data_IF_080860175665
#
_entry.id   IF_080860175665
#
_cell.length_a   1.000
_cell.length_b   1.000
_cell.length_c   1.000
_cell.angle_alpha   90.00
_cell.angle_beta   90.00
_cell.angle_gamma   90.00
#
_symmetry.space_group_name_H-M   'P 1'
#
loop_
_entity.id
_entity.type
_entity.pdbx_description
1 polymer ?
#
# COMPACT_ATOMS: atom_id res chain seq x y z
N UNK A 1 -20.74 3.74 -31.70
CA UNK A 1 -21.67 4.28 -30.50
C UNK A 1 -21.44 4.98 -29.84
N UNK A 2 -21.61 6.34 -29.19
CA UNK A 2 -21.00 6.93 -27.98
C UNK A 2 -21.78 6.42 -26.81
N UNK A 3 -20.43 6.56 -25.62
CA UNK A 3 -21.11 6.04 -24.02
C UNK A 3 -21.46 7.86 -23.77
N UNK A 4 -22.59 8.08 -23.31
CA UNK A 4 -23.39 9.07 -22.67
C UNK A 4 -23.26 9.37 -21.15
N UNK A 5 -22.98 10.25 -20.44
CA UNK A 5 -22.91 10.78 -19.32
C UNK A 5 -21.75 10.01 -18.46
N UNK A 6 -20.66 9.92 -19.02
CA UNK A 6 -19.00 9.21 -18.95
C UNK A 6 -18.16 10.63 -17.89
N UNK A 7 -18.62 11.58 -18.31
CA UNK A 7 -18.01 12.41 -17.54
C UNK A 7 -17.56 12.63 -16.12
N UNK A 8 -18.48 12.56 -15.48
CA UNK A 8 -17.81 11.96 -13.66
C UNK A 8 -17.36 10.88 -13.14
N UNK A 9 -17.55 9.63 -14.16
CA UNK A 9 -16.65 8.71 -14.04
C UNK A 9 -15.71 8.87 -14.40
N UNK A 10 -15.10 9.34 -15.96
CA UNK A 10 -13.79 10.28 -15.81
C UNK A 10 -12.69 11.36 -15.13
N UNK A 11 -13.60 11.96 -13.89
CA UNK A 11 -13.42 12.83 -13.23
C UNK A 11 -12.64 12.02 -12.45
N UNK A 12 -13.53 11.23 -11.50
CA UNK A 12 -13.25 10.25 -10.80
C UNK A 12 -11.82 9.14 -10.55
N UNK A 13 -11.93 8.82 -11.93
CA UNK A 13 -10.58 7.89 -12.32
C UNK A 13 -9.14 8.81 -12.28
N UNK A 14 -9.62 10.26 -12.73
CA UNK A 14 -8.31 11.04 -13.32
C UNK A 14 -7.80 11.39 -11.66
N UNK A 15 -8.82 11.81 -10.32
CA UNK A 15 -8.66 11.77 -9.22
C UNK A 15 -7.86 10.94 -8.52
N UNK A 16 -8.92 9.69 -8.38
CA UNK A 16 -8.00 8.35 -8.20
C UNK A 16 -6.61 8.12 -8.31
N UNK A 17 -5.92 8.43 -10.15
CA UNK A 17 -4.52 7.71 -10.41
C UNK A 17 -3.77 9.10 -10.07
N UNK A 18 -4.06 10.28 -9.78
CA UNK A 18 -3.35 11.47 -9.03
C UNK A 18 -3.52 11.18 -7.54
N UNK A 19 -4.21 10.69 -6.39
CA UNK A 19 -3.83 10.23 -5.62
C UNK A 19 -2.83 9.01 -5.90
N UNK A 20 -3.30 7.86 -6.30
CA UNK A 20 -2.51 7.09 -6.37
C UNK A 20 -0.93 7.24 -6.79
N UNK A 21 -0.53 8.15 -7.88
CA UNK A 21 0.33 8.75 -7.94
C UNK A 21 1.53 9.53 -6.81
N UNK A 22 0.65 10.20 -5.96
CA UNK A 22 0.90 11.38 -5.14
C UNK A 22 1.60 10.35 -4.03
N UNK A 23 1.20 9.08 -4.03
CA UNK A 23 1.01 8.04 -2.72
C UNK A 23 2.80 7.05 -3.22
N UNK A 24 2.46 6.79 -4.22
CA UNK A 24 3.60 5.81 -4.88
C UNK A 24 5.00 6.74 -5.48
N UNK A 25 5.10 8.25 -5.56
CA UNK A 25 6.30 8.98 -5.59
C UNK A 25 6.32 9.08 -3.76
N UNK A 26 5.71 9.58 -2.83
CA UNK A 26 5.78 9.61 -1.58
C UNK A 26 6.14 8.71 -0.82
N UNK A 27 5.76 7.58 -1.22
CA UNK A 27 6.52 5.90 -1.21
C UNK A 27 7.69 5.76 -1.03
N UNK A 28 8.27 5.97 -2.46
CA UNK A 28 9.24 5.99 -3.04
C UNK A 28 10.42 6.62 -2.88
N UNK A 29 9.85 8.44 -2.63
CA UNK A 29 10.78 9.17 -1.68
C UNK A 29 11.15 8.61 -0.42
N UNK A 30 10.27 8.62 0.52
CA UNK A 30 10.55 7.94 1.94
C UNK A 30 11.21 6.31 1.99
N UNK A 31 11.31 5.48 1.05
CA UNK A 31 11.70 4.86 1.00
C UNK A 31 13.20 4.48 0.67
N UNK A 32 13.85 5.74 -0.46
CA UNK A 32 14.97 6.45 -1.09
C UNK A 32 15.62 6.94 0.02
N UNK A 33 15.14 7.34 1.21
CA UNK A 33 15.63 7.97 2.25
C UNK A 33 15.67 7.26 3.35
N UNK A 34 14.84 6.76 3.81
CA UNK A 34 15.35 5.41 4.94
C UNK A 34 15.80 4.39 4.80
N UNK A 35 15.85 3.57 3.78
CA UNK A 35 16.03 1.96 3.68
C UNK A 35 17.44 1.99 3.54
N UNK A 36 18.11 2.99 3.25
CA UNK A 36 20.07 2.67 3.24
C UNK A 36 20.16 2.63 4.29
N UNK A 37 19.58 3.53 5.58
CA UNK A 37 20.18 3.78 6.99
C UNK A 37 19.26 2.93 8.08
N UNK A 38 18.26 1.91 7.26
CA UNK A 38 17.41 0.81 8.38
C UNK A 38 18.26 -0.24 7.91
N UNK A 39 19.25 -0.61 6.83
CA UNK A 39 19.79 -1.62 5.85
C UNK A 39 21.37 -1.01 6.87
N UNK A 40 22.03 0.17 7.08
CA UNK A 40 22.62 -0.34 7.23
C UNK A 40 23.21 -0.37 9.01
N UNK A 41 21.84 0.32 9.54
CA UNK A 41 21.86 0.21 11.01
C UNK A 41 21.56 -1.34 11.42
N UNK A 42 20.91 -2.25 10.74
CA UNK A 42 20.60 -3.54 11.14
C UNK A 42 21.67 -4.55 10.47
N UNK A 43 22.80 -4.05 9.80
CA UNK A 43 24.30 -4.37 9.57
C UNK A 43 24.91 -4.60 11.07
N UNK A 44 25.02 -3.17 10.73
CA UNK A 44 25.73 -2.68 12.45
C UNK A 44 25.22 -3.16 13.40
N UNK A 45 23.92 -3.79 13.83
CA UNK A 45 23.05 -4.20 14.42
C UNK A 45 23.51 -5.66 15.07
N UNK A 46 23.62 -6.33 13.62
CA UNK A 46 23.91 -7.95 13.79
C UNK A 46 25.21 -7.99 14.22
N UNK A 47 26.06 -7.20 13.89
CA UNK A 47 27.81 -7.08 13.87
C UNK A 47 28.04 -6.75 15.75
N UNK A 48 26.89 -6.02 15.89
CA UNK A 48 27.20 -5.83 17.26
C UNK A 48 26.56 -7.03 18.11
N UNK A 49 25.21 -7.33 18.07
CA UNK A 49 25.13 -8.89 18.34
C UNK A 49 26.20 -9.85 18.07
N UNK A 50 26.84 -9.77 17.19
CA UNK A 50 28.31 -11.33 16.99
C UNK A 50 28.65 -10.95 17.81
N UNK A 51 29.65 -9.41 17.97
CA UNK A 51 30.45 -8.97 19.20
C UNK A 51 30.14 -9.46 20.45
N UNK A 52 28.68 -8.88 20.83
CA UNK A 52 28.29 -9.33 22.10
C UNK A 52 28.26 -11.17 22.56
N UNK A 53 28.32 -12.20 21.52
CA UNK A 53 28.17 -13.04 21.26
C UNK A 53 29.54 -13.76 21.08
N UNK A 54 30.45 -13.67 20.49
CA UNK A 54 32.37 -14.04 20.98
C UNK A 54 32.55 -13.09 22.15
N UNK A 55 31.94 -12.19 23.06
CA UNK A 55 32.61 -12.18 24.17
C UNK A 55 31.59 -12.46 25.17
N UNK A 56 30.54 -13.56 25.45
CA UNK A 56 30.00 -14.29 26.11
C UNK A 56 30.64 -15.64 25.82
N UNK A 57 31.10 -16.10 24.69
CA UNK A 57 31.99 -17.32 24.53
C UNK A 57 33.15 -17.72 24.90
N UNK A 58 33.72 -16.26 24.97
CA UNK A 58 35.18 -15.88 25.58
C UNK A 58 34.86 -15.99 27.21
N UNK A 59 33.96 -15.27 27.58
CA UNK A 59 33.96 -15.67 29.23
C UNK A 59 33.86 -17.07 29.54
N UNK A 60 32.55 -17.90 28.55
CA UNK A 60 32.68 -18.90 28.92
C UNK A 60 34.06 -19.94 28.77
N UNK A 61 34.49 -20.09 27.68
CA UNK A 61 35.73 -20.49 27.71
C UNK A 61 36.90 -20.17 28.61
N UNK A 62 37.03 -18.99 29.09
CA UNK A 62 38.19 -18.50 30.26
C UNK A 62 37.49 -19.48 31.46
N UNK A 63 36.81 -19.54 31.71
CA UNK A 63 35.96 -19.97 32.68
C UNK A 63 36.13 -21.49 32.47
N UNK A 64 36.01 -22.61 31.50
CA UNK A 64 36.52 -23.62 31.46
C UNK A 64 38.10 -23.75 31.84
N UNK A 65 38.79 -22.91 31.52
CA UNK A 65 40.29 -23.12 31.40
C UNK A 65 40.94 -22.82 32.57
N UNK A 66 39.52 -21.62 33.80
CA UNK A 66 40.51 -21.54 34.81
C UNK A 66 39.90 -22.60 35.43
N UNK A 67 39.06 -23.41 35.63
CA UNK A 67 38.54 -24.67 36.21
C UNK A 67 39.56 -25.55 36.34
N UNK A 68 39.99 -26.12 34.82
CA UNK A 68 40.79 -26.82 34.58
C UNK A 68 42.43 -26.42 34.83
N UNK A 69 43.18 -25.34 34.92
CA UNK A 69 44.41 -25.25 35.44
C UNK A 69 44.10 -24.39 36.78
N UNK A 70 43.18 -24.37 37.39
CA UNK A 70 43.28 -23.77 38.77
C UNK A 70 44.30 -23.92 39.86
N UNK A 71 45.65 -24.70 39.95
CA UNK A 71 46.39 -25.11 40.84
C UNK A 71 47.40 -24.45 40.20
N UNK A 72 47.57 -24.21 38.88
CA UNK A 72 49.09 -23.70 38.03
C UNK A 72 48.39 -22.33 38.06
N UNK A 73 47.68 -21.79 37.64
CA UNK A 73 47.56 -20.41 37.32
C UNK A 73 47.23 -19.22 38.05
N UNK A 74 48.33 -18.34 37.49
CA UNK A 74 47.79 -17.40 38.76
C UNK A 74 46.85 -16.03 39.26
N UNK A 75 46.44 -16.34 40.72
CA UNK A 75 44.91 -16.19 40.42
C UNK A 75 44.81 -14.43 40.05
N UNK A 76 45.63 -13.46 40.66
CA UNK A 76 45.60 -12.34 39.89
C UNK A 76 45.50 -11.94 38.81
N UNK A 77 46.02 -12.69 37.33
CA UNK A 77 45.91 -12.61 36.32
C UNK A 77 44.64 -13.30 35.95
N UNK A 78 43.67 -13.79 36.34
CA UNK A 78 42.79 -14.40 35.95
C UNK A 78 41.24 -13.15 36.69
N UNK A 79 41.63 -12.35 38.18
CA UNK A 79 40.93 -11.73 38.05
C UNK A 79 41.12 -10.15 36.90
N UNK A 80 42.15 -10.26 36.69
CA UNK A 80 42.59 -8.84 35.19
C UNK A 80 41.90 -9.33 34.19
N UNK A 81 41.99 -10.99 33.78
CA UNK A 81 41.35 -10.75 32.68
C UNK A 81 39.68 -11.12 32.60
N UNK A 82 39.17 -11.09 33.70
CA UNK A 82 37.90 -11.26 34.28
C UNK A 82 36.76 -9.65 33.71
N UNK A 83 38.25 -9.06 34.51
CA UNK A 83 37.40 -7.69 34.30
C UNK A 83 37.72 -6.73 33.05
N UNK A 84 38.65 -7.45 32.24
CA UNK A 84 38.95 -6.83 31.08
C UNK A 84 37.47 -7.56 29.93
N UNK A 85 37.12 -8.72 30.22
CA UNK A 85 36.18 -9.42 29.67
C UNK A 85 34.71 -8.50 29.98
N UNK A 86 34.46 -8.63 31.58
CA UNK A 86 33.44 -7.60 31.98
C UNK A 86 33.10 -6.30 31.29
N UNK A 87 34.32 -5.22 31.61
CA UNK A 87 34.10 -4.39 30.74
C UNK A 87 34.16 -4.39 28.87
N UNK A 88 34.71 -5.16 28.63
CA UNK A 88 34.17 -5.42 27.07
C UNK A 88 33.11 -5.92 26.91
N UNK A 89 32.31 -6.94 28.21
CA UNK A 89 30.94 -6.39 27.66
C UNK A 89 29.97 -5.58 28.07
N UNK A 90 30.24 -4.95 29.21
CA UNK A 90 29.19 -3.35 29.15
C UNK A 90 29.55 -2.68 27.73
N UNK A 91 30.75 -2.42 27.20
CA UNK A 91 30.81 -1.85 26.35
C UNK A 91 30.11 -2.21 25.06
N UNK A 92 30.28 -3.89 25.06
CA UNK A 92 29.38 -4.63 23.69
C UNK A 92 27.88 -4.03 23.99
N UNK A 93 27.20 -4.21 25.22
CA UNK A 93 25.79 -4.12 25.28
C UNK A 93 25.96 -2.41 25.07
N UNK A 94 26.18 -1.63 25.57
CA UNK A 94 26.50 -0.40 25.54
C UNK A 94 25.72 -0.19 23.81
N UNK A 95 26.96 -0.10 23.16
CA UNK A 95 26.89 0.07 21.45
C UNK A 95 25.43 -1.15 21.15
N UNK A 96 24.85 -1.77 21.16
CA UNK A 96 23.73 -2.40 20.96
C UNK A 96 22.82 -2.00 21.09
N UNK A 97 22.63 -1.16 22.90
CA UNK A 97 21.64 -0.45 22.83
C UNK A 97 21.84 0.95 22.18
N UNK A 98 22.83 1.58 22.27
CA UNK A 98 22.64 2.68 21.41
C UNK A 98 22.24 2.41 20.03
N UNK A 99 22.72 0.94 19.58
CA UNK A 99 22.07 1.05 17.80
C UNK A 99 20.48 1.38 17.87
N UNK A 100 20.16 -0.02 18.61
CA UNK A 100 18.27 -0.35 18.84
C UNK A 100 17.52 1.24 19.01
N UNK A 101 18.11 2.00 20.25
CA UNK A 101 17.73 3.57 20.29
C UNK A 101 17.97 4.36 18.35
N UNK A 102 18.62 4.41 17.98
CA UNK A 102 18.49 4.90 16.48
C UNK A 102 17.68 4.33 15.51
N UNK A 103 17.63 3.13 15.67
CA UNK A 103 16.58 2.26 14.82
C UNK A 103 14.86 2.33 14.94
N UNK A 104 15.00 2.21 16.64
CA UNK A 104 13.16 2.68 16.94
C UNK A 104 13.26 4.16 16.46
N UNK A 105 14.39 5.27 16.72
CA UNK A 105 13.94 6.77 16.29
C UNK A 105 13.27 6.56 15.05
N UNK A 106 14.17 6.18 13.94
CA UNK A 106 14.11 5.89 12.39
C UNK A 106 12.80 5.54 11.89
N UNK A 107 12.22 4.63 12.86
CA UNK A 107 11.30 3.55 12.53
C UNK A 107 10.17 4.72 12.92
N UNK A 108 9.97 5.27 14.34
CA UNK A 108 9.00 6.22 14.64
C UNK A 108 8.93 7.17 13.23
N UNK A 109 10.00 7.46 12.92
CA UNK A 109 9.90 9.13 12.08
C UNK A 109 9.77 8.40 11.02
N UNK A 110 9.66 7.36 10.56
CA UNK A 110 9.39 6.75 8.92
C UNK A 110 7.75 6.60 9.17
N UNK A 111 7.56 5.75 10.23
CA UNK A 111 5.90 5.81 10.42
C UNK A 111 5.21 7.06 10.44
N UNK A 112 5.91 7.86 11.03
CA UNK A 112 4.78 9.12 11.25
C UNK A 112 4.72 9.89 10.01
N UNK A 113 5.77 9.89 8.66
CA UNK A 113 5.52 10.75 7.19
C UNK A 113 5.16 9.41 6.52
N UNK A 114 5.09 7.99 6.66
CA UNK A 114 4.08 7.23 6.17
C UNK A 114 2.47 7.69 6.35
N UNK A 115 2.16 8.22 7.78
CA UNK A 115 0.95 8.08 7.98
C UNK A 115 0.13 9.64 7.44
N UNK A 116 0.96 10.22 6.90
CA UNK A 116 1.06 11.64 6.08
C UNK A 116 0.53 10.96 4.70
N UNK A 117 1.57 10.33 4.30
CA UNK A 117 1.29 9.76 2.39
C UNK A 117 -0.03 8.72 2.55
N UNK A 118 0.19 7.92 3.16
CA UNK A 118 -1.50 6.50 3.60
C UNK A 118 -2.42 7.55 3.30
N UNK A 119 -2.75 8.64 3.67
CA UNK A 119 -3.62 9.66 3.24
C UNK A 119 -4.25 9.90 2.23
N UNK A 120 -3.37 9.95 1.31
CA UNK A 120 -3.53 9.46 -0.39
C UNK A 120 -3.99 8.41 -0.69
N UNK A 121 -4.00 7.09 -0.52
CA UNK A 121 -4.10 6.08 -0.71
C UNK A 121 -5.09 5.76 -0.04
N UNK A 122 -5.86 6.18 0.66
CA UNK A 122 -7.39 6.14 1.41
C UNK A 122 -8.18 6.92 0.66
N UNK A 123 -7.75 8.22 0.27
CA UNK A 123 -8.18 8.92 -1.07
C UNK A 123 -8.41 8.16 -2.18
N UNK A 124 -7.52 7.79 -2.99
CA UNK A 124 -7.62 6.95 -4.00
C UNK A 124 -8.83 5.78 -4.47
N UNK A 125 -8.37 5.18 -2.99
CA UNK A 125 -9.32 4.19 -3.08
C UNK A 125 -10.68 4.33 -2.83
N UNK A 126 -11.93 5.67 -2.03
CA UNK A 126 -12.47 6.33 -1.86
C UNK A 126 -13.03 6.74 -3.30
N UNK A 127 -11.99 7.44 -3.87
CA UNK A 127 -12.37 7.44 -5.32
C UNK A 127 -12.53 6.24 -6.24
N UNK A 128 -11.86 5.07 -6.19
CA UNK A 128 -12.02 3.92 -7.21
C UNK A 128 -13.49 3.47 -6.35
N UNK A 129 -13.89 3.34 -5.28
CA UNK A 129 -15.49 3.06 -5.17
C UNK A 129 -16.53 3.64 -5.55
N UNK A 130 -16.30 4.97 -5.44
CA UNK A 130 -17.61 5.82 -6.24
C UNK A 130 -17.32 5.68 -7.73
N UNK A 131 -15.82 5.80 -7.95
CA UNK A 131 -15.78 5.66 -9.49
C UNK A 131 -16.40 3.83 -10.13
N UNK A 132 -16.78 3.12 -9.29
CA UNK A 132 -16.97 1.53 -9.55
C UNK A 132 -18.46 1.93 -9.59
N UNK A 133 -19.65 2.50 -8.48
CA UNK A 133 -21.13 3.22 -8.33
C UNK A 133 -21.25 3.62 -9.94
N UNK A 134 -20.51 4.75 -9.95
CA UNK A 134 -20.63 5.89 -11.34
C UNK A 134 -20.43 4.52 -12.41
N UNK A 135 -19.61 3.84 -13.20
CA UNK A 135 -19.65 3.03 -14.01
C UNK A 135 -20.55 1.94 -13.87
N UNK A 136 -21.56 1.34 -13.01
CA UNK A 136 -22.76 0.65 -13.06
C UNK A 136 -23.56 1.67 -13.62
N UNK A 137 -23.72 2.94 -13.42
CA UNK A 137 -24.88 3.78 -13.64
C UNK A 137 -24.68 4.24 -15.10
N UNK A 138 -23.06 5.01 -15.33
CA UNK A 138 -22.84 4.94 -16.98
C UNK A 138 -23.20 3.33 -17.54
N UNK A 139 -23.25 2.49 -17.24
CA UNK A 139 -23.47 1.31 -18.04
C UNK A 139 -25.14 1.14 -18.14
N UNK A 140 -26.25 1.17 -17.08
CA UNK A 140 -27.11 1.39 -17.14
C UNK A 140 -28.22 2.57 -18.04
N UNK A 141 -27.60 3.77 -17.92
CA UNK A 141 -27.98 4.58 -18.75
C UNK A 141 -27.88 4.73 -20.20
N UNK A 142 -26.73 3.76 -20.88
CA UNK A 142 -26.56 3.51 -22.09
C UNK A 142 -27.00 2.24 -22.81
N UNK A 143 -27.28 1.22 -21.45
CA UNK A 143 -28.15 0.04 -22.11
C UNK A 143 -29.34 0.23 -22.31
N UNK A 144 -29.96 0.92 -20.99
CA UNK A 144 -31.56 1.16 -21.00
C UNK A 144 -32.45 2.45 -21.30
N UNK A 145 -31.33 3.13 -21.77
CA UNK A 145 -31.64 5.08 -22.30
C UNK A 145 -32.91 5.29 -22.75
N UNK A 146 -33.38 4.26 -24.02
CA UNK A 146 -35.23 4.61 -23.99
C UNK A 146 -36.23 4.35 -22.84
N UNK A 147 -35.78 3.43 -22.35
CA UNK A 147 -36.94 2.63 -21.52
C UNK A 147 -36.60 3.52 -20.20
N UNK A 148 -35.37 4.13 -19.50
CA UNK A 148 -35.38 5.17 -18.45
C UNK A 148 -36.01 6.66 -19.03
N UNK A 149 -35.77 7.10 -20.69
CA UNK A 149 -36.36 8.21 -20.58
C UNK A 149 -37.34 8.36 -20.69
N UNK A 150 -38.51 6.88 -20.79
CA UNK A 150 -39.68 6.31 -20.84
C UNK A 150 -40.48 6.41 -19.71
N UNK A 151 -39.73 5.71 -18.64
CA UNK A 151 -40.31 5.28 -17.23
C UNK A 151 -40.60 6.39 -16.58
N UNK A 152 -39.42 7.84 -16.95
CA UNK A 152 -38.92 9.19 -16.10
C UNK A 152 -40.35 10.02 -16.57
N UNK A 153 -41.09 9.92 -17.68
CA UNK A 153 -42.03 10.29 -18.15
C UNK A 153 -43.60 9.99 -17.49
N UNK A 154 -43.72 8.93 -17.62
CA UNK A 154 -44.92 8.39 -16.56
C UNK A 154 -45.15 7.64 -15.93
N UNK A 155 -43.64 7.76 -14.72
CA UNK A 155 -43.68 8.06 -13.17
C UNK A 155 -43.11 8.76 -12.58
N UNK A 156 -44.34 9.07 -11.06
CA UNK A 156 -44.28 9.65 -10.51
C UNK A 156 -42.34 9.73 -9.81
N UNK A 157 -41.74 10.99 -9.35
CA UNK A 157 -40.44 10.94 -9.16
C UNK A 157 -40.03 9.59 -8.12
N UNK A 158 -40.77 9.31 -7.11
CA UNK A 158 -40.52 8.41 -5.74
C UNK A 158 -40.74 6.36 -6.39
N UNK A 159 -41.80 6.51 -7.45
CA UNK A 159 -41.62 5.24 -8.12
C UNK A 159 -40.47 4.89 -9.28
N UNK A 160 -39.90 6.17 -9.81
CA UNK A 160 -38.96 6.22 -10.84
C UNK A 160 -37.86 6.06 -10.33
N UNK A 161 -37.51 6.31 -8.96
CA UNK A 161 -36.43 6.11 -7.94
C UNK A 161 -36.34 4.77 -7.68
N UNK A 162 -37.44 4.27 -7.30
CA UNK A 162 -37.61 3.05 -6.83
C UNK A 162 -36.78 1.40 -8.35
N UNK A 163 -37.82 2.08 -9.29
CA UNK A 163 -37.60 1.68 -10.37
C UNK A 163 -36.27 1.53 -10.86
N UNK A 164 -35.15 3.16 -10.72
CA UNK A 164 -34.11 3.04 -10.76
C UNK A 164 -33.14 2.13 -10.25
N UNK A 165 -33.34 2.39 -9.06
CA UNK A 165 -32.71 1.46 -8.12
C UNK A 165 -33.09 -0.12 -8.24
N UNK A 166 -34.10 -0.82 -9.04
CA UNK A 166 -33.73 -1.82 -8.79
C UNK A 166 -33.04 -2.12 -10.35
N UNK A 167 -33.02 -1.41 -11.16
CA UNK A 167 -31.98 -1.32 -12.76
C UNK A 167 -30.82 -1.49 -12.14
N UNK A 168 -30.29 -0.67 -11.32
CA UNK A 168 -28.99 -1.01 -10.55
C UNK A 168 -28.20 -2.28 -10.32
N UNK A 169 -29.49 -2.50 -9.43
CA UNK A 169 -29.00 -3.65 -8.59
C UNK A 169 -29.38 -4.73 -9.21
N UNK A 170 -29.84 -4.75 -10.39
CA UNK A 170 -30.05 -5.80 -11.45
C UNK A 170 -28.49 -5.85 -12.26
N UNK A 171 -28.35 -4.27 -12.35
CA UNK A 171 -26.38 -4.85 -13.19
C UNK A 171 -25.61 -4.91 -12.32
N UNK A 172 -25.74 -4.50 -11.20
CA UNK A 172 -24.66 -5.57 -10.07
C UNK A 172 -24.33 -6.86 -10.13
N UNK A 173 -25.64 -7.17 -10.13
CA UNK A 173 -25.76 -9.03 -9.99
C UNK A 173 -25.28 -9.08 -11.14
N UNK A 174 -25.61 -9.05 -12.18
CA UNK A 174 -25.17 -9.40 -13.41
C UNK A 174 -23.46 -8.96 -14.00
N UNK A 175 -22.89 -7.63 -13.10
CA UNK A 175 -21.72 -8.15 -13.08
C UNK A 175 -20.60 -8.92 -12.34
N UNK A 176 -21.34 -8.94 -10.94
CA UNK A 176 -21.64 -9.89 -9.99
C UNK A 176 -20.61 -11.68 -10.73
N UNK A 177 -22.19 -11.67 -11.59
CA UNK A 177 -22.33 -12.89 -11.89
C UNK A 177 -21.15 -13.14 -13.24
N UNK A 178 -20.63 -12.43 -13.79
CA UNK A 178 -19.85 -12.40 -15.09
C UNK A 178 -18.46 -12.20 -14.14
N UNK A 179 -17.84 -11.59 -12.60
CA UNK A 179 -16.88 -11.27 -12.27
C UNK A 179 -16.72 -12.52 -10.93
N UNK A 180 -17.32 -13.21 -10.64
CA UNK A 180 -17.17 -14.05 -9.47
C UNK A 180 -18.23 -13.32 -8.52
N UNK A 181 -18.88 -13.98 -7.30
CA UNK A 181 -19.82 -13.19 -6.45
C UNK A 181 -19.05 -12.37 -5.04
N UNK A 182 -17.99 -11.42 -5.08
CA UNK A 182 -17.14 -10.54 -4.92
C UNK A 182 -16.45 -9.90 -5.48
N UNK A 183 -17.05 -9.21 -6.96
CA UNK A 183 -16.23 -8.11 -7.36
C UNK A 183 -15.83 -7.33 -6.66
N UNK A 184 -14.89 -6.73 -7.26
CA UNK A 184 -14.00 -5.94 -6.39
C UNK A 184 -14.19 -4.36 -7.25
N UNK A 185 -14.23 -2.88 -6.58
CA UNK A 185 -14.34 -1.66 -7.23
C UNK A 185 -13.34 -1.59 -8.56
N UNK A 186 -12.14 -2.52 -8.68
CA UNK A 186 -11.47 -2.50 -9.63
C UNK A 186 -11.83 -3.44 -10.55
N UNK A 187 -11.95 -4.42 -10.21
CA UNK A 187 -12.90 -4.80 -11.39
C UNK A 187 -13.78 -4.86 -11.94
N UNK A 188 -15.06 -4.14 -11.61
CA UNK A 188 -15.96 -3.29 -11.75
C UNK A 188 -15.52 -2.21 -12.92
N UNK A 189 -14.46 -1.45 -12.39
CA UNK A 189 -14.39 -0.57 -13.55
C UNK A 189 -13.41 -1.33 -14.94
N UNK A 190 -12.86 -2.57 -14.58
CA UNK A 190 -12.42 -3.09 -15.43
C UNK A 190 -13.60 -3.63 -16.28
N UNK A 191 -14.77 -3.64 -15.82
CA UNK A 191 -15.43 -4.62 -16.55
C UNK A 191 -16.07 -3.39 -17.46
N UNK A 192 -16.68 -2.31 -16.94
CA UNK A 192 -16.53 -0.98 -17.77
C UNK A 192 -15.60 -0.83 -18.83
N UNK A 193 -14.34 -0.95 -18.71
CA UNK A 193 -13.80 -0.55 -19.53
C UNK A 193 -14.14 -1.79 -21.17
N UNK A 194 -14.34 -3.18 -20.56
CA UNK A 194 -14.83 -4.32 -21.48
C UNK A 194 -15.61 -4.20 -22.64
N UNK A 195 -16.65 -3.59 -21.57
CA UNK A 195 -18.13 -3.22 -22.22
C UNK A 195 -18.16 -2.25 -22.51
N UNK A 196 -17.13 -1.11 -22.93
CA UNK A 196 -17.44 0.28 -23.53
C UNK A 196 -16.87 -0.21 -24.82
N UNK A 197 -15.41 -1.01 -24.73
CA UNK A 197 -15.10 -1.78 -26.44
C UNK A 197 -15.91 -2.41 -27.30
N UNK A 198 -16.72 -3.19 -26.25
CA UNK A 198 -17.70 -3.63 -27.45
C UNK A 198 -18.82 -2.43 -27.86
N UNK A 199 -19.43 -2.33 -26.91
CA UNK A 199 -20.99 -1.01 -27.00
C UNK A 199 -20.33 -0.07 -28.19
N UNK A 200 -18.79 0.23 -28.56
CA UNK A 200 -18.17 1.49 -28.88
C UNK A 200 -18.00 0.71 -30.80
N UNK A 201 -18.10 -0.51 -30.28
CA UNK A 201 -17.30 -1.09 -31.73
C UNK A 201 -15.91 -0.97 -31.92
N UNK A 202 -15.07 -0.31 -31.09
CA UNK A 202 -13.57 0.15 -30.92
C UNK A 202 -12.76 -1.41 -30.91
N UNK A 203 -13.11 -2.24 -31.78
CA UNK A 203 -12.14 -3.57 -31.39
C UNK A 203 -10.73 -3.39 -31.56
N UNK A 204 -9.71 -2.56 -31.80
CA UNK A 204 -8.46 -2.57 -32.16
C UNK A 204 -7.75 -1.27 -32.04
N UNK A 205 -8.06 0.32 -31.59
CA UNK A 205 -7.21 1.16 -30.97
C UNK A 205 -7.31 2.63 -30.32
N UNK A 206 -8.54 2.89 -30.29
CA UNK A 206 -9.20 4.06 -29.79
C UNK A 206 -9.53 4.62 -28.72
N UNK A 207 -9.87 3.40 -27.84
CA UNK A 207 -10.57 3.66 -26.93
C UNK A 207 -9.88 4.29 -25.53
N UNK A 208 -8.55 3.54 -25.03
CA UNK A 208 -8.00 3.50 -24.69
C UNK A 208 -7.03 5.19 -24.73
N UNK A 209 -6.64 5.54 -25.83
CA UNK A 209 -6.07 6.86 -26.43
C UNK A 209 -7.18 7.83 -26.25
N UNK A 210 -8.39 7.56 -26.39
CA UNK A 210 -9.34 8.72 -25.89
C UNK A 210 -9.74 8.78 -24.12
N UNK A 211 -9.47 7.58 -23.74
CA UNK A 211 -9.39 7.79 -22.16
C UNK A 211 -8.48 8.72 -21.56
N UNK A 212 -6.86 8.02 -22.61
CA UNK A 212 -5.88 8.30 -21.60
C UNK A 212 -5.93 10.13 -22.56
N UNK A 213 -6.49 10.90 -23.23
CA UNK A 213 -6.71 12.20 -24.01
C UNK A 213 -7.92 12.84 -22.80
N UNK A 214 -8.59 12.51 -22.06
CA UNK A 214 -9.98 12.56 -21.82
C UNK A 214 -9.09 12.78 -19.91
N UNK A 215 -8.51 12.09 -19.76
CA UNK A 215 -7.37 12.19 -18.49
C UNK A 215 -7.17 13.17 -18.58
N UNK A 216 -6.25 13.57 -19.35
CA UNK A 216 -5.34 14.34 -19.72
C UNK A 216 -5.85 15.78 -19.25
N UNK A 217 -6.63 15.96 -19.87
CA UNK A 217 -7.82 17.59 -19.92
C UNK A 217 -8.09 17.62 -18.80
N UNK A 218 -8.94 16.96 -17.63
CA UNK A 218 -9.08 16.55 -16.30
C UNK A 218 -8.02 16.70 -15.14
N UNK A 219 -6.80 16.70 -15.85
CA UNK A 219 -5.75 16.35 -14.84
C UNK A 219 -5.51 18.24 -14.95
N UNK A 220 -5.53 18.96 -16.06
CA UNK A 220 -5.15 20.00 -16.47
C UNK A 220 -5.54 21.48 -16.14
N UNK A 221 -6.92 21.25 -15.20
CA UNK A 221 -8.31 22.22 -14.64
C UNK A 221 -7.56 21.63 -12.88
#
# INVERSE_FOLDING_TARGET
MFIRNNEKLQELLAKRDKAYEKYSEGLNTLNAQYDPIKVELRKSRNNRIYFLGVVLSAIVLFSFIFLLMYEDFPGYLAYIIYALLFVSLGFAIFLLVKTLKKLEAITIEWTKQYDDIAKYLKEGNEHQGRAAEEAVKVICENKYHDEIGLKKKELPAEEFALYWQKILEKEKELIAAEMGDTATAEEVIEYYKKWGKKFTRDEDTDYDKLLAARRKRHLRE
#
